data_IF_186162954845
#
_entry.id   IF_186162954845
#
_cell.length_a   1.000
_cell.length_b   1.000
_cell.length_c   1.000
_cell.angle_alpha   90.00
_cell.angle_beta   90.00
_cell.angle_gamma   90.00
#
_symmetry.space_group_name_H-M   'P 1'
#
loop_
_entity.id
_entity.type
_entity.pdbx_description
1 polymer ?
#
# COMPACT_ATOMS: atom_id res chain seq x y z
N UNK A 1 27.25 1.05 21.34
CA UNK A 1 26.88 2.31 21.05
C UNK A 1 27.61 3.54 20.02
N UNK A 2 28.85 3.27 20.16
CA UNK A 2 29.81 4.00 19.22
C UNK A 2 29.44 3.59 17.89
N UNK A 3 29.28 2.31 17.76
CA UNK A 3 29.06 2.09 16.17
C UNK A 3 27.59 2.29 16.03
N UNK A 4 26.48 2.49 16.61
CA UNK A 4 25.28 3.05 15.99
C UNK A 4 25.54 4.92 15.95
N UNK A 5 26.20 5.76 16.58
CA UNK A 5 26.08 6.76 16.78
C UNK A 5 27.24 7.67 15.35
N UNK A 6 28.14 6.66 15.37
CA UNK A 6 28.46 6.69 13.73
C UNK A 6 27.78 6.63 12.37
N UNK A 7 27.08 5.46 12.50
CA UNK A 7 26.42 5.34 11.26
C UNK A 7 25.04 6.31 11.50
N UNK A 8 24.35 6.82 12.56
CA UNK A 8 23.70 7.70 12.46
C UNK A 8 23.79 9.57 12.11
N UNK A 9 25.90 9.39 12.78
CA UNK A 9 26.34 11.01 11.95
C UNK A 9 26.64 10.87 10.55
N UNK A 10 27.04 9.53 9.91
CA UNK A 10 27.08 9.61 8.61
C UNK A 10 25.65 9.82 7.67
N UNK A 11 25.00 8.97 7.98
CA UNK A 11 23.28 9.02 7.66
C UNK A 11 22.92 10.80 7.75
N UNK A 12 23.03 11.26 8.55
CA UNK A 12 22.52 12.92 8.64
C UNK A 12 23.09 13.60 8.44
N UNK A 13 24.88 13.57 7.77
CA UNK A 13 25.48 14.10 6.96
C UNK A 13 25.46 14.12 5.68
N UNK A 14 24.80 12.72 5.57
CA UNK A 14 24.35 12.18 3.79
C UNK A 14 23.46 13.32 3.12
N UNK A 15 21.95 13.13 4.30
CA UNK A 15 21.29 13.66 4.30
C UNK A 15 21.01 15.21 4.09
N UNK A 16 21.67 15.61 4.93
CA UNK A 16 22.23 17.28 5.16
C UNK A 16 22.75 17.72 3.74
N UNK A 17 23.89 17.19 3.44
CA UNK A 17 24.04 16.91 1.64
C UNK A 17 23.37 17.32 0.87
N UNK A 18 22.82 15.98 0.99
CA UNK A 18 21.13 16.01 -0.53
C UNK A 18 20.76 17.47 -0.43
N UNK A 19 20.17 17.29 1.12
CA UNK A 19 19.29 18.90 0.98
C UNK A 19 19.73 19.79 0.83
N UNK A 20 21.06 19.98 0.80
CA UNK A 20 21.73 21.39 0.58
C UNK A 20 21.96 21.35 -1.27
N UNK A 21 22.39 20.00 -1.37
CA UNK A 21 22.26 20.03 -2.89
C UNK A 21 20.85 19.86 -4.03
N UNK A 22 19.81 19.91 -3.20
CA UNK A 22 18.22 19.76 -3.59
C UNK A 22 18.04 21.53 -3.45
N UNK A 23 18.30 22.08 -2.60
CA UNK A 23 18.59 23.43 -2.33
C UNK A 23 18.94 24.06 -3.41
N UNK A 24 20.06 24.19 -3.35
CA UNK A 24 21.45 24.69 -4.41
C UNK A 24 20.56 24.44 -5.95
N UNK A 25 19.68 23.43 -6.11
CA UNK A 25 18.94 23.08 -7.44
C UNK A 25 17.66 23.98 -7.60
N UNK A 26 17.17 24.56 -6.58
CA UNK A 26 15.52 25.15 -6.33
C UNK A 26 16.02 26.63 -6.25
N UNK A 27 16.61 26.90 -7.94
CA UNK A 27 16.41 28.83 -7.90
C UNK A 27 15.04 29.19 -7.41
N UNK A 28 15.19 30.15 -6.70
CA UNK A 28 14.01 31.08 -6.77
C UNK A 28 13.48 31.77 -7.72
N UNK A 29 12.56 31.61 -8.34
CA UNK A 29 11.42 32.21 -9.05
C UNK A 29 10.58 33.19 -8.04
N UNK A 30 10.50 35.01 -7.66
CA UNK A 30 9.68 35.57 -6.90
C UNK A 30 9.14 36.28 -8.00
N UNK A 31 7.54 36.59 -6.90
CA UNK A 31 6.75 37.55 -7.70
C UNK A 31 5.70 37.08 -8.70
N UNK A 32 4.37 37.20 -8.25
CA UNK A 32 3.56 37.67 -8.04
C UNK A 32 2.29 37.62 -7.59
N UNK A 33 1.42 38.00 -6.68
CA UNK A 33 -0.04 37.93 -5.86
C UNK A 33 -0.46 39.02 -6.81
N UNK A 34 -1.16 38.60 -8.03
CA UNK A 34 -2.12 39.32 -8.61
C UNK A 34 -3.78 38.52 -9.02
N UNK A 35 -4.96 38.85 -8.39
CA UNK A 35 -5.97 37.65 -8.45
C UNK A 35 -6.51 37.84 -9.87
N UNK A 36 -7.16 36.60 -10.43
CA UNK A 36 -8.00 36.58 -11.55
C UNK A 36 -7.39 35.79 -12.99
N UNK A 37 -7.03 34.17 -13.14
CA UNK A 37 -7.08 33.42 -14.03
C UNK A 37 -6.33 32.20 -13.48
N UNK A 38 -6.58 31.68 -13.47
CA UNK A 38 -5.87 30.34 -12.64
C UNK A 38 -5.13 29.50 -13.71
N UNK A 39 -3.53 30.00 -13.62
CA UNK A 39 -2.81 29.65 -14.57
C UNK A 39 -2.73 27.73 -14.96
N UNK A 40 -2.88 27.09 -16.26
CA UNK A 40 -3.28 25.90 -15.93
C UNK A 40 -2.00 25.08 -15.26
N UNK A 41 -0.93 25.17 -15.08
CA UNK A 41 0.01 24.58 -13.87
C UNK A 41 -0.42 25.26 -12.06
N UNK A 42 -0.91 26.12 -12.18
CA UNK A 42 -1.66 25.26 -10.78
C UNK A 42 -2.62 24.89 -10.24
N UNK A 43 -3.48 24.75 -11.06
CA UNK A 43 -4.58 23.61 -11.15
C UNK A 43 -4.22 22.28 -11.52
N UNK A 44 -3.33 21.65 -11.69
CA UNK A 44 -2.54 21.20 -12.17
C UNK A 44 -2.16 20.34 -10.51
N UNK A 45 -1.37 21.35 -10.78
CA UNK A 45 -0.70 21.05 -9.15
C UNK A 45 -1.53 20.82 -7.93
N UNK A 46 -2.38 21.35 -7.75
CA UNK A 46 -3.50 21.18 -6.64
C UNK A 46 -4.49 19.87 -6.80
N UNK A 47 -4.48 19.66 -8.27
CA UNK A 47 -5.55 18.43 -8.23
C UNK A 47 -4.60 17.24 -7.77
N UNK A 48 -3.86 17.57 -8.51
CA UNK A 48 -2.39 16.35 -7.86
C UNK A 48 -1.76 16.32 -6.73
N UNK A 49 -1.98 17.46 -5.79
CA UNK A 49 -2.02 17.36 -4.48
C UNK A 49 -3.30 16.72 -3.42
N UNK A 50 -4.76 17.26 -3.66
CA UNK A 50 -5.88 16.52 -3.52
C UNK A 50 -5.60 14.59 -3.86
N UNK A 51 -5.29 14.18 -5.14
CA UNK A 51 -4.73 13.02 -5.64
C UNK A 51 -3.88 11.99 -4.76
N UNK A 52 -2.75 12.96 -4.67
CA UNK A 52 -1.60 12.21 -3.65
C UNK A 52 -2.45 11.96 -1.82
N UNK A 53 -3.22 13.23 -1.44
CA UNK A 53 -3.62 12.76 -0.20
C UNK A 53 -4.17 12.04 -0.31
N UNK A 54 -5.37 11.79 -1.31
CA UNK A 54 -7.09 11.01 -0.92
C UNK A 54 -6.24 9.61 -1.58
N UNK A 55 -5.09 9.04 -2.50
CA UNK A 55 -4.40 8.11 -2.56
C UNK A 55 -3.68 7.32 -1.55
N UNK A 56 -2.79 8.13 -0.26
CA UNK A 56 -2.00 8.25 0.51
C UNK A 56 -2.77 7.72 1.92
N UNK A 57 -4.28 8.75 1.87
CA UNK A 57 -5.22 8.57 2.67
C UNK A 57 -5.49 6.60 2.99
N UNK A 58 -5.94 6.62 1.78
CA UNK A 58 -6.42 4.68 1.29
C UNK A 58 -4.98 3.83 1.51
N UNK A 59 -4.00 4.24 0.75
CA UNK A 59 -2.89 2.98 0.70
C UNK A 59 -2.36 2.99 2.47
N UNK A 60 -2.66 4.07 3.33
CA UNK A 60 -1.68 4.21 4.48
C UNK A 60 -3.27 3.53 5.34
N UNK A 61 -3.92 3.38 5.24
CA UNK A 61 -5.30 2.92 5.46
C UNK A 61 -4.94 1.20 5.41
N UNK A 62 -4.86 0.09 4.02
CA UNK A 62 -5.13 -0.82 3.74
C UNK A 62 -3.67 -1.65 4.53
N UNK A 63 -2.46 -0.70 4.54
CA UNK A 63 -1.43 -0.93 4.68
C UNK A 63 -1.03 -1.25 5.98
N UNK A 64 -1.44 0.13 7.14
CA UNK A 64 -2.03 -0.62 8.00
C UNK A 64 -2.76 -1.65 8.53
N UNK A 65 -3.70 -1.50 8.20
CA UNK A 65 -4.75 -3.02 8.25
C UNK A 65 -4.05 -4.34 8.06
N UNK A 66 -3.21 -4.70 6.97
CA UNK A 66 -2.00 -5.94 6.62
C UNK A 66 -1.35 -6.23 7.74
N UNK A 67 -0.53 -4.69 8.17
CA UNK A 67 0.92 -4.63 9.07
C UNK A 67 -0.23 -5.15 10.25
N UNK A 68 -1.27 -4.93 10.43
CA UNK A 68 -1.69 -5.34 11.91
C UNK A 68 -2.52 -6.56 11.99
N UNK A 69 -2.75 -7.24 10.94
CA UNK A 69 -3.24 -8.39 11.19
C UNK A 69 -1.68 -9.73 11.23
N UNK A 70 -0.56 -9.08 10.48
CA UNK A 70 0.83 -9.79 10.53
C UNK A 70 1.18 -10.27 12.09
N UNK A 71 1.24 -9.51 13.14
CA UNK A 71 1.81 -9.82 14.22
C UNK A 71 0.70 -10.83 15.39
N UNK A 72 -0.51 -10.53 15.00
CA UNK A 72 -1.72 -10.75 16.10
C UNK A 72 -2.28 -12.23 15.20
N UNK A 73 -1.89 -12.55 14.19
CA UNK A 73 -2.45 -13.58 13.48
C UNK A 73 -2.17 -14.66 14.20
N UNK A 74 -1.01 -14.98 14.47
CA UNK A 74 -0.83 -16.36 15.14
C UNK A 74 -1.27 -16.21 16.09
N UNK A 75 -0.87 -15.59 17.55
CA UNK A 75 -1.41 -15.60 18.89
C UNK A 75 -3.01 -15.57 18.88
N UNK A 76 -4.07 -15.21 17.70
CA UNK A 76 -5.27 -15.27 17.54
C UNK A 76 -6.07 -16.92 17.31
N UNK A 77 -4.81 -17.63 16.21
CA UNK A 77 -5.34 -18.77 15.90
C UNK A 77 -4.68 -19.58 16.89
N UNK A 78 -3.34 -19.28 17.79
CA UNK A 78 -3.04 -20.61 18.80
C UNK A 78 -3.61 -20.20 20.14
N UNK A 79 -3.74 -18.87 20.88
CA UNK A 79 -4.28 -18.64 22.24
C UNK A 79 -5.57 -18.64 22.34
N UNK A 80 -6.11 -17.81 21.17
CA UNK A 80 -7.59 -17.54 21.33
C UNK A 80 -8.52 -18.64 20.24
N UNK A 81 -8.40 -19.41 19.48
CA UNK A 81 -9.21 -20.40 18.98
C UNK A 81 -8.04 -21.64 19.65
N UNK A 82 -7.60 -21.74 19.88
CA UNK A 82 -6.96 -22.83 20.76
C UNK A 82 -6.54 -24.10 20.01
N UNK A 83 -5.87 -23.58 18.54
CA UNK A 83 -5.55 -24.84 17.35
C UNK A 83 -4.69 -25.63 17.57
N UNK A 84 -4.34 -26.57 17.22
CA UNK A 84 -3.09 -27.32 17.29
C UNK A 84 -2.15 -26.69 15.65
N UNK A 85 -0.86 -26.65 16.60
CA UNK A 85 0.36 -25.92 15.88
C UNK A 85 0.05 -26.46 14.27
N UNK A 86 -0.16 -27.58 14.13
CA UNK A 86 0.13 -28.10 12.77
C UNK A 86 -0.92 -27.68 11.96
N UNK A 87 -2.04 -27.04 12.45
CA UNK A 87 -3.40 -26.64 11.47
C UNK A 87 -2.95 -25.21 11.27
N UNK A 88 -2.76 -24.39 12.46
CA UNK A 88 -2.22 -23.08 12.39
C UNK A 88 -0.83 -23.04 11.08
N UNK A 89 0.10 -24.18 11.25
CA UNK A 89 1.27 -23.61 9.98
C UNK A 89 0.17 -24.05 8.74
N UNK A 90 -0.99 -25.14 8.27
CA UNK A 90 -1.51 -25.43 7.53
C UNK A 90 -2.56 -24.13 6.97
N UNK A 91 -2.97 -23.59 7.96
CA UNK A 91 -3.51 -22.20 7.86
C UNK A 91 -2.42 -20.83 6.89
N UNK A 92 -2.05 -20.96 7.55
CA UNK A 92 -0.63 -19.75 7.42
C UNK A 92 0.42 -20.20 5.66
N UNK A 93 0.38 -21.70 5.28
CA UNK A 93 1.00 -22.28 4.33
C UNK A 93 -0.26 -21.83 3.43
N UNK A 94 -1.41 -21.92 3.34
CA UNK A 94 -2.32 -21.81 2.49
C UNK A 94 -2.84 -20.41 2.14
N UNK A 95 -2.44 -19.45 3.17
CA UNK A 95 -2.48 -17.86 2.60
C UNK A 95 -1.40 -17.91 1.50
N UNK A 96 -0.06 -18.16 2.22
CA UNK A 96 1.43 -17.88 0.86
C UNK A 96 1.18 -18.80 -0.19
N UNK A 97 0.87 -20.21 -0.42
CA UNK A 97 0.38 -20.83 -1.62
C UNK A 97 -0.70 -19.98 -2.38
N UNK A 98 -1.74 -19.68 -1.31
CA UNK A 98 -2.83 -18.61 -2.42
C UNK A 98 -2.72 -17.07 -3.10
N UNK A 99 -1.40 -16.46 -2.34
CA UNK A 99 -0.71 -15.57 -2.49
C UNK A 99 -0.28 -15.66 -3.75
N UNK A 100 1.05 -16.73 -3.65
CA UNK A 100 1.95 -17.18 -4.75
C UNK A 100 1.09 -17.40 -6.08
N UNK A 101 0.39 -18.21 -6.13
CA UNK A 101 -0.66 -18.76 -7.19
C UNK A 101 -1.17 -17.21 -7.92
N UNK A 102 -2.35 -16.75 -7.29
CA UNK A 102 -2.64 -15.13 -7.48
C UNK A 102 -1.83 -14.44 -8.16
N UNK A 103 -0.70 -13.99 -7.43
CA UNK A 103 0.68 -13.37 -8.16
C UNK A 103 0.78 -13.35 -9.16
N UNK A 104 0.71 -14.70 -9.95
CA UNK A 104 0.62 -14.72 -11.25
C UNK A 104 -0.19 -14.38 -12.52
N UNK A 105 -1.27 -14.34 -11.50
CA UNK A 105 -2.77 -13.95 -12.69
C UNK A 105 -3.20 -12.50 -11.93
N UNK A 106 -2.62 -12.34 -11.24
CA UNK A 106 -3.79 -10.73 -10.70
C UNK A 106 -3.12 -9.56 -11.42
N UNK A 107 -1.92 -9.72 -11.89
CA UNK A 107 -1.40 -8.51 -12.54
C UNK A 107 -2.11 -8.64 -13.94
N UNK A 108 -2.15 -9.72 -14.59
CA UNK A 108 -2.76 -9.62 -15.87
C UNK A 108 -4.31 -9.57 -15.79
N UNK A 109 -5.06 -9.77 -14.36
CA UNK A 109 -6.22 -9.85 -14.47
C UNK A 109 -6.76 -8.15 -13.62
N UNK A 110 -5.81 -7.81 -13.62
CA UNK A 110 -5.72 -6.06 -12.89
C UNK A 110 -6.15 -5.36 -13.96
N UNK A 111 -4.94 -5.81 -14.93
CA UNK A 111 -4.79 -4.73 -16.34
C UNK A 111 -5.91 -4.71 -17.36
N UNK A 112 -6.42 -5.75 -17.49
CA UNK A 112 -7.91 -6.14 -18.37
C UNK A 112 -9.29 -6.01 -17.40
N UNK A 113 -9.29 -5.88 -16.43
CA UNK A 113 -10.49 -5.76 -15.24
C UNK A 113 -10.60 -4.13 -15.25
N UNK A 114 -9.33 -3.66 -15.76
CA UNK A 114 -9.13 -2.13 -15.10
C UNK A 114 -8.81 -2.27 -13.26
N UNK A 115 -7.59 -1.35 -13.25
CA UNK A 115 -7.05 -1.25 -11.77
C UNK A 115 -8.60 -0.37 -10.91
N UNK A 116 -9.24 0.17 -10.80
CA UNK A 116 -10.50 0.79 -10.05
C UNK A 116 -10.98 -0.57 -9.58
N UNK A 117 -11.29 -1.66 -10.17
CA UNK A 117 -12.43 -2.68 -9.91
C UNK A 117 -10.89 -4.17 -8.93
N UNK A 118 -9.93 -3.87 -9.24
CA UNK A 118 -8.90 -5.01 -8.48
C UNK A 118 -8.88 -4.33 -6.74
N UNK A 119 -8.56 -2.79 -6.50
CA UNK A 119 -8.61 -1.97 -6.05
C UNK A 119 -9.99 -2.24 -4.64
N UNK A 120 -11.45 -2.52 -5.24
CA UNK A 120 -12.68 -2.59 -4.85
C UNK A 120 -12.66 -4.16 -4.32
N UNK A 121 -12.23 -5.31 -5.03
CA UNK A 121 -11.67 -6.64 -5.15
C UNK A 121 -10.86 -6.89 -3.62
N UNK A 122 -9.69 -5.80 -3.50
CA UNK A 122 -8.94 -5.88 -2.29
C UNK A 122 -9.86 -5.72 -1.18
N UNK A 123 -10.66 -4.50 -1.36
CA UNK A 123 -11.31 -4.18 0.15
C UNK A 123 -12.54 -5.38 0.21
N UNK A 124 -13.45 -5.94 -0.59
CA UNK A 124 -14.17 -6.89 -0.34
C UNK A 124 -13.29 -7.95 -0.03
N UNK A 125 -12.46 -8.32 -0.91
CA UNK A 125 -11.96 -10.00 -0.11
C UNK A 125 -11.13 -9.79 1.54
N UNK A 126 -10.57 -8.94 1.80
CA UNK A 126 -9.64 -8.52 2.71
C UNK A 126 -10.49 -8.19 4.08
N UNK A 127 -11.87 -7.77 3.34
CA UNK A 127 -13.18 -7.45 4.78
C UNK A 127 -13.55 -8.78 4.94
N UNK A 128 -13.94 -10.08 3.84
CA UNK A 128 -14.32 -11.06 3.76
C UNK A 128 -13.22 -11.97 4.57
N UNK A 129 -12.32 -11.87 4.38
CA UNK A 129 -11.03 -12.59 4.86
C UNK A 129 -10.94 -12.27 6.80
N UNK A 130 -10.83 -11.07 7.16
CA UNK A 130 -11.25 -10.63 8.19
C UNK A 130 -12.72 -11.34 8.92
N UNK A 131 -13.67 -11.10 8.82
CA UNK A 131 -14.89 -11.10 9.18
C UNK A 131 -14.72 -12.91 8.95
N UNK A 132 -14.23 -13.90 8.02
CA UNK A 132 -14.10 -15.01 8.93
C UNK A 132 -12.69 -15.91 9.85
N UNK A 133 -12.10 -14.95 10.53
CA UNK A 133 -11.71 -15.09 11.42
C UNK A 133 -12.56 -15.11 12.87
N UNK A 134 -13.67 -14.62 12.86
CA UNK A 134 -14.59 -14.60 13.63
C UNK A 134 -15.49 -16.01 13.67
N UNK A 135 -15.42 -17.04 12.41
CA UNK A 135 -16.00 -18.02 12.16
C UNK A 135 -15.18 -18.72 13.18
N UNK A 136 -15.62 -20.16 13.83
CA UNK A 136 -15.10 -21.13 14.59
C UNK A 136 -15.02 -22.34 13.47
N UNK A 137 -15.57 -22.23 12.37
CA UNK A 137 -14.97 -23.23 11.19
C UNK A 137 -14.09 -23.16 10.61
N UNK A 138 -13.43 -24.66 10.78
CA UNK A 138 -12.74 -24.39 10.07
C UNK A 138 -12.25 -24.21 8.61
N UNK A 139 -13.20 -25.01 7.53
CA UNK A 139 -13.38 -24.43 6.08
C UNK A 139 -13.54 -23.00 5.86
N UNK A 140 -14.02 -22.57 7.23
CA UNK A 140 -14.61 -20.81 6.85
C UNK A 140 -12.70 -20.56 6.85
N UNK A 141 -12.10 -20.78 8.00
CA UNK A 141 -10.89 -20.05 8.66
C UNK A 141 -9.85 -20.64 6.81
N UNK A 142 -10.20 -21.59 6.46
CA UNK A 142 -9.25 -21.50 5.16
C UNK A 142 -9.77 -20.80 3.97
N UNK A 143 -10.60 -20.93 3.74
CA UNK A 143 -10.99 -20.02 2.80
C UNK A 143 -10.83 -18.52 3.12
N UNK A 144 -10.81 -18.27 4.02
CA UNK A 144 -10.73 -16.89 4.79
C UNK A 144 -8.72 -16.40 4.24
N UNK A 145 -8.43 -17.41 5.01
CA UNK A 145 -7.12 -17.70 4.33
C UNK A 145 -6.67 -17.17 3.32
N UNK A 146 -7.08 -18.03 2.03
CA UNK A 146 -6.89 -18.12 0.78
C UNK A 146 -7.50 -16.38 0.08
N UNK A 147 -8.46 -16.10 0.63
CA UNK A 147 -9.11 -14.98 0.19
C UNK A 147 -7.93 -13.75 0.78
N UNK A 148 -7.70 -13.88 2.28
CA UNK A 148 -6.01 -12.82 2.56
C UNK A 148 -5.36 -13.28 1.70
N UNK A 149 -4.56 -14.24 1.27
CA UNK A 149 -3.65 -14.23 0.60
C UNK A 149 -3.77 -13.46 -0.86
N UNK A 150 -4.52 -13.57 -1.31
CA UNK A 150 -4.97 -13.21 -2.69
C UNK A 150 -4.90 -11.43 -2.67
N UNK A 151 -5.64 -11.31 -1.13
CA UNK A 151 -5.91 -9.67 -0.82
C UNK A 151 -4.36 -8.69 -0.54
N UNK A 152 -3.31 -9.44 -0.08
CA UNK A 152 -1.62 -8.95 0.16
C UNK A 152 -1.63 -9.15 -1.04
N UNK A 153 -1.36 -10.00 -2.03
CA UNK A 153 -1.20 -10.01 -3.57
C UNK A 153 -1.64 -9.01 -4.47
N UNK A 154 -3.29 -8.78 -4.10
CA UNK A 154 -3.37 -7.28 -4.79
C UNK A 154 -3.39 -6.00 -4.21
N UNK A 155 -2.79 -5.81 -2.81
CA UNK A 155 -2.02 -4.96 -2.37
C UNK A 155 -1.01 -4.58 -2.79
N UNK A 156 0.15 -5.41 -3.15
CA UNK A 156 1.39 -5.34 -3.77
C UNK A 156 1.70 -4.73 -5.24
N UNK A 157 0.72 -5.92 -6.05
CA UNK A 157 0.77 -5.49 -7.12
C UNK A 157 0.11 -4.72 -7.67
N UNK A 158 -1.24 -3.91 -7.34
CA UNK A 158 -1.87 -3.36 -8.34
C UNK A 158 -2.07 -1.70 -7.90
N UNK A 159 -1.61 -1.30 -6.34
CA UNK A 159 -1.68 -0.04 -5.94
C UNK A 159 -1.14 0.44 -6.64
N UNK A 160 0.19 0.19 -6.60
CA UNK A 160 1.52 1.49 -7.05
C UNK A 160 1.43 1.92 -8.69
N UNK A 161 1.33 0.34 -9.29
CA UNK A 161 0.38 0.76 -10.57
C UNK A 161 -0.64 1.59 -10.45
N UNK A 162 -1.53 1.67 -10.66
CA UNK A 162 -2.77 2.29 -10.45
C UNK A 162 -2.35 3.60 -9.89
N UNK A 163 -1.96 3.92 -9.42
CA UNK A 163 -1.22 5.49 -9.03
C UNK A 163 -0.98 6.06 -9.74
N UNK A 164 0.25 4.98 -10.44
CA UNK A 164 1.14 5.56 -12.01
C UNK A 164 -0.33 5.93 -13.18
N UNK A 165 -0.36 5.54 -13.03
CA UNK A 165 -1.45 5.17 -14.11
C UNK A 165 -2.69 5.78 -14.29
N UNK A 166 -3.13 6.52 -13.05
CA UNK A 166 -4.21 7.42 -12.72
C UNK A 166 -3.13 8.74 -12.74
N UNK A 167 -1.98 8.72 -12.35
CA UNK A 167 -1.59 10.37 -12.41
C UNK A 167 -1.19 10.59 -14.08
N UNK A 168 -0.57 9.43 -14.98
CA UNK A 168 -0.71 9.85 -15.88
C UNK A 168 -1.95 10.02 -16.80
N UNK A 169 -3.14 9.40 -16.67
CA UNK A 169 -4.70 9.87 -16.98
C UNK A 169 -4.86 11.22 -16.86
N UNK A 170 -4.67 11.71 -16.07
CA UNK A 170 -5.22 13.08 -15.41
C UNK A 170 -3.80 14.30 -16.00
N UNK A 171 -2.66 13.33 -16.81
CA UNK A 171 -1.59 14.36 -17.37
C UNK A 171 -1.21 15.27 -16.43
N UNK A 172 -0.81 14.90 -14.95
CA UNK A 172 -0.07 15.69 -13.80
C UNK A 172 1.05 15.61 -13.93
N UNK A 173 1.27 15.00 -15.26
CA UNK A 173 3.32 15.43 -15.24
C UNK A 173 3.45 16.28 -16.26
N UNK A 174 2.81 17.46 -16.84
CA UNK A 174 2.93 18.48 -17.52
C UNK A 174 2.79 19.41 -16.22
N UNK A 175 2.95 19.25 -14.86
CA UNK A 175 2.60 20.25 -13.72
C UNK A 175 3.74 20.24 -13.07
N UNK A 176 4.97 19.10 -12.88
CA UNK A 176 6.26 19.31 -12.71
C UNK A 176 7.29 19.66 -13.24
#
# INVERSE_FOLDING_TARGET
MELYAIYFASLAFFNAAIAHYRQQQRKPDASSEETVALPPGIAGKQEAKKFKLTYFGVYICVMAADWLQGPYMYTLYKDEKLLPEKVVAALFTTGFVAAGICASFVGSLADRHGRRAACLTFCIAYSVSCLSVLSNDLTILFAGRALGGLSTTLLYSVFEPWMIAEYHARELHESM
#
